data_IF_361512887615
#
_entry.id   IF_361512887615
#
_cell.length_a   1.000
_cell.length_b   1.000
_cell.length_c   1.000
_cell.angle_alpha   90.00
_cell.angle_beta   90.00
_cell.angle_gamma   90.00
#
_symmetry.space_group_name_H-M   'P 1'
#
loop_
_entity.id
_entity.type
_entity.pdbx_description
1 polymer ?
#
# COMPACT_ATOMS: atom_id res chain seq x y z
N UNK A 1 32.90 25.34 14.60
CA UNK A 1 32.06 24.35 15.24
C UNK A 1 31.07 25.08 16.14
N UNK A 2 30.91 26.39 16.84
CA UNK A 2 29.91 26.59 17.48
C UNK A 2 29.07 27.06 16.68
N UNK A 3 28.86 27.52 15.62
CA UNK A 3 27.84 27.73 14.46
C UNK A 3 26.60 26.63 14.22
N UNK A 4 28.02 25.57 13.65
CA UNK A 4 26.79 24.42 13.81
C UNK A 4 26.13 23.85 14.74
N UNK A 5 26.76 24.04 16.03
CA UNK A 5 25.94 23.30 16.99
C UNK A 5 25.16 24.07 17.43
N UNK A 6 24.79 25.80 17.63
CA UNK A 6 24.03 26.68 17.60
C UNK A 6 22.78 26.43 16.60
N UNK A 7 23.25 26.29 15.53
CA UNK A 7 22.42 25.52 13.79
C UNK A 7 21.31 24.89 14.37
N UNK A 8 21.85 23.56 14.84
CA UNK A 8 21.49 22.47 15.14
C UNK A 8 20.57 22.62 16.46
N UNK A 9 21.35 23.52 17.35
CA UNK A 9 20.64 23.66 19.09
C UNK A 9 18.72 24.56 18.54
N UNK A 10 19.15 25.59 17.78
CA UNK A 10 18.10 26.45 17.12
C UNK A 10 16.88 25.61 16.14
N UNK A 11 17.54 24.73 15.12
CA UNK A 11 16.52 23.76 14.58
C UNK A 11 15.69 23.13 15.42
N UNK A 12 16.25 22.26 16.45
CA UNK A 12 15.49 21.60 17.63
C UNK A 12 14.48 22.18 18.12
N UNK A 13 14.72 24.02 18.60
CA UNK A 13 13.73 24.50 19.45
C UNK A 13 13.00 25.14 18.60
N UNK A 14 12.79 25.26 17.27
CA UNK A 14 12.08 25.68 15.97
C UNK A 14 11.25 24.21 15.64
N UNK A 15 12.02 23.66 15.84
CA UNK A 15 11.10 21.85 15.78
C UNK A 15 9.97 21.65 16.53
N UNK A 16 10.24 22.09 18.01
CA UNK A 16 9.49 22.25 18.98
C UNK A 16 8.54 23.10 19.07
N UNK A 17 8.73 24.63 18.71
CA UNK A 17 8.15 25.87 18.61
C UNK A 17 7.10 25.40 17.53
N UNK A 18 7.07 24.84 16.65
CA UNK A 18 5.89 24.16 15.77
C UNK A 18 5.29 23.31 15.49
N UNK A 19 5.67 22.25 16.19
CA UNK A 19 5.04 21.30 16.44
C UNK A 19 5.34 20.22 16.17
N UNK A 20 6.78 20.11 15.16
CA UNK A 20 7.13 18.60 14.44
C UNK A 20 8.04 17.89 15.20
N UNK A 21 8.06 17.79 16.51
CA UNK A 21 8.61 16.53 17.34
C UNK A 21 7.52 15.68 17.71
N UNK A 22 6.14 16.01 17.47
CA UNK A 22 5.10 15.30 17.27
C UNK A 22 4.55 14.63 16.39
N UNK A 23 4.82 15.54 14.95
CA UNK A 23 4.31 14.43 13.66
C UNK A 23 5.49 13.50 13.52
N UNK A 24 6.70 13.48 13.63
CA UNK A 24 7.20 11.95 13.85
C UNK A 24 7.09 10.81 15.12
N UNK A 25 6.50 11.63 16.08
CA UNK A 25 5.34 10.32 16.92
C UNK A 25 4.61 10.41 16.67
N UNK A 26 3.44 10.83 15.91
CA UNK A 26 2.58 10.79 15.12
C UNK A 26 2.55 9.81 13.97
N UNK A 27 3.74 9.95 13.56
CA UNK A 27 3.86 8.80 12.46
C UNK A 27 4.31 7.69 13.02
N UNK A 28 5.18 7.50 14.06
CA UNK A 28 5.72 6.04 14.37
C UNK A 28 4.77 5.65 15.59
N UNK A 29 3.75 6.06 15.67
CA UNK A 29 2.75 5.56 16.81
C UNK A 29 1.92 4.87 14.86
N UNK A 30 1.45 5.73 14.46
CA UNK A 30 0.19 5.77 13.65
C UNK A 30 0.85 3.98 12.19
N UNK A 31 2.43 4.31 12.58
CA UNK A 31 2.76 3.04 11.39
C UNK A 31 2.88 1.96 12.57
N UNK A 32 3.06 1.77 13.56
CA UNK A 32 3.01 0.72 14.81
C UNK A 32 1.17 0.03 14.61
N UNK A 33 0.38 1.17 15.14
CA UNK A 33 -0.85 0.87 14.65
C UNK A 33 -1.23 0.04 13.56
N UNK A 34 -0.86 0.61 12.65
CA UNK A 34 -1.36 0.46 11.07
C UNK A 34 -0.91 -1.06 10.99
N UNK A 35 0.72 -1.29 11.06
CA UNK A 35 1.14 -2.73 11.81
C UNK A 35 0.11 -4.14 12.33
N UNK A 36 0.32 -3.17 13.55
CA UNK A 36 -0.84 -4.12 14.57
C UNK A 36 -2.21 -4.86 13.50
N UNK A 37 -3.15 -2.98 13.40
CA UNK A 37 -4.33 -3.33 12.11
C UNK A 37 -4.29 -4.27 11.02
N UNK A 38 -3.60 -4.32 10.33
CA UNK A 38 -3.17 -5.52 8.96
C UNK A 38 -3.15 -6.77 9.90
N UNK A 39 -2.32 -7.07 10.37
CA UNK A 39 -2.05 -8.59 11.28
C UNK A 39 -3.80 -8.98 11.96
N UNK A 40 -4.38 -8.01 12.61
CA UNK A 40 -5.71 -7.96 13.21
C UNK A 40 -6.68 -8.25 11.76
N UNK A 41 -6.99 -7.98 10.84
CA UNK A 41 -7.60 -7.91 9.88
C UNK A 41 -7.26 -9.09 9.30
N UNK A 42 -5.84 -9.61 9.08
CA UNK A 42 -5.50 -11.01 8.18
C UNK A 42 -6.10 -12.11 9.35
N UNK A 43 -6.48 -12.03 10.71
CA UNK A 43 -6.99 -12.64 11.99
C UNK A 43 -8.19 -12.77 11.13
N UNK A 44 -8.80 -11.63 11.36
CA UNK A 44 -10.46 -11.32 10.88
C UNK A 44 -10.62 -11.92 9.79
N UNK A 45 -10.15 -11.81 8.71
CA UNK A 45 -10.17 -12.86 7.68
C UNK A 45 -10.27 -14.40 7.32
N UNK A 46 -9.30 -14.47 8.43
CA UNK A 46 -9.19 -16.38 8.58
C UNK A 46 -9.95 -16.72 9.49
N UNK A 47 -10.45 -16.08 10.74
CA UNK A 47 -11.81 -16.04 10.92
C UNK A 47 -13.22 -16.20 10.75
N UNK A 48 -13.28 -15.46 9.53
CA UNK A 48 -14.70 -14.93 8.57
C UNK A 48 -14.37 -16.32 7.85
N UNK A 49 -13.36 -16.52 7.30
CA UNK A 49 -13.67 -18.24 5.97
C UNK A 49 -14.24 -19.09 7.35
N UNK A 50 -13.69 -19.10 7.95
CA UNK A 50 -14.10 -20.72 9.16
C UNK A 50 -15.50 -20.87 9.23
N UNK A 51 -16.00 -19.48 9.35
CA UNK A 51 -17.82 -19.28 9.56
C UNK A 51 -18.55 -18.75 8.32
N UNK A 52 -17.94 -17.89 7.11
CA UNK A 52 -18.31 -17.31 6.17
C UNK A 52 -17.51 -17.32 5.17
N UNK A 53 -17.18 -18.21 4.46
CA UNK A 53 -16.36 -18.13 3.24
C UNK A 53 -16.10 -17.21 1.93
N UNK A 54 -17.71 -16.89 2.00
CA UNK A 54 -18.10 -15.59 1.09
C UNK A 54 -17.64 -14.43 1.01
N UNK A 55 -17.51 -13.96 2.60
CA UNK A 55 -17.97 -12.74 3.25
C UNK A 55 -16.21 -12.32 3.81
N UNK A 56 -15.25 -12.80 2.94
CA UNK A 56 -13.82 -12.73 3.92
C UNK A 56 -13.11 -10.88 3.06
N UNK A 57 -13.63 -10.82 2.09
CA UNK A 57 -13.73 -9.86 1.25
C UNK A 57 -14.17 -8.56 2.49
N UNK A 58 -15.34 -8.38 2.56
CA UNK A 58 -15.74 -7.49 4.00
C UNK A 58 -15.27 -7.21 4.96
N UNK A 59 -14.11 -8.58 5.51
CA UNK A 59 -13.26 -8.32 6.35
C UNK A 59 -11.87 -7.11 5.83
N UNK A 60 -11.61 -8.27 4.26
CA UNK A 60 -10.49 -7.41 4.00
C UNK A 60 -10.49 -6.06 3.57
N UNK A 61 -11.83 -5.45 3.44
CA UNK A 61 -11.87 -4.24 2.71
C UNK A 61 -11.29 -2.99 4.13
N UNK A 62 -11.95 -3.59 5.15
CA UNK A 62 -11.42 -2.69 6.44
C UNK A 62 -9.77 -2.03 6.10
N UNK A 63 -8.88 -2.63 5.15
CA UNK A 63 -7.67 -2.07 4.65
C UNK A 63 -7.76 -1.14 3.98
N UNK A 64 -9.16 -0.94 3.13
CA UNK A 64 -9.02 0.56 2.30
C UNK A 64 -9.86 1.63 3.41
N UNK A 65 -10.79 1.17 3.73
CA UNK A 65 -11.61 2.15 4.88
C UNK A 65 -10.66 2.58 5.90
N UNK A 66 -9.76 2.01 6.64
CA UNK A 66 -9.11 2.17 7.19
C UNK A 66 -8.07 3.71 6.71
N UNK A 67 -7.52 3.35 5.82
CA UNK A 67 -7.28 5.04 4.94
C UNK A 67 -8.03 5.77 4.48
N UNK A 68 -9.49 5.92 4.78
CA UNK A 68 -10.32 6.79 4.44
C UNK A 68 -11.05 7.73 5.27
N UNK A 69 -10.73 6.30 6.58
CA UNK A 69 -11.60 6.86 8.00
C UNK A 69 -10.85 7.63 9.34
N UNK A 70 -9.68 6.88 9.08
CA UNK A 70 -8.68 7.02 10.13
C UNK A 70 -7.13 7.47 9.48
N UNK A 71 -6.49 7.35 8.44
CA UNK A 71 -5.60 8.39 7.91
C UNK A 71 -6.23 9.06 7.30
N UNK A 72 -7.47 9.49 7.02
CA UNK A 72 -7.33 10.99 5.99
C UNK A 72 -8.41 11.28 7.06
N UNK A 73 -8.53 11.29 8.21
CA UNK A 73 -9.37 12.30 9.17
C UNK A 73 -9.01 13.15 9.53
N UNK A 74 -9.72 14.14 9.92
CA UNK A 74 -9.07 16.03 9.41
C UNK A 74 -8.08 15.76 11.12
N UNK A 75 -8.64 14.94 11.85
CA UNK A 75 -8.20 14.95 13.12
C UNK A 75 -6.55 14.38 13.36
N UNK A 76 -6.03 13.76 12.25
CA UNK A 76 -4.69 13.20 12.55
C UNK A 76 -4.11 14.08 11.81
N UNK A 77 -4.56 14.96 10.76
CA UNK A 77 -3.25 15.52 10.33
C UNK A 77 -2.43 14.90 9.41
N UNK A 78 -2.64 13.86 8.52
CA UNK A 78 -2.02 12.84 7.91
C UNK A 78 -1.50 13.63 6.60
N UNK A 79 -1.46 14.45 5.88
CA UNK A 79 -1.13 15.46 4.88
C UNK A 79 -0.04 15.98 5.20
N UNK A 80 0.29 16.36 6.73
CA UNK A 80 1.58 16.77 7.69
C UNK A 80 2.72 15.95 7.42
N UNK A 81 2.89 14.59 7.42
CA UNK A 81 3.30 13.54 7.10
C UNK A 81 4.50 14.22 6.07
N UNK A 82 5.72 13.52 6.23
CA UNK A 82 6.49 12.94 4.73
C UNK A 82 5.82 12.54 3.86
N UNK A 83 6.23 12.24 2.49
CA UNK A 83 5.70 12.16 1.43
C UNK A 83 5.89 10.46 1.65
N UNK A 84 7.20 9.67 1.61
CA UNK A 84 7.99 8.69 1.87
C UNK A 84 6.76 7.84 3.28
N UNK A 85 6.81 8.87 4.07
CA UNK A 85 6.01 8.37 5.34
C UNK A 85 4.72 7.94 4.87
N UNK A 86 4.23 8.62 4.34
CA UNK A 86 2.72 8.34 4.16
C UNK A 86 3.05 7.14 3.30
N UNK A 87 3.62 7.11 1.81
CA UNK A 87 3.97 6.25 0.93
C UNK A 87 3.87 5.14 1.94
N UNK A 88 4.45 4.76 2.67
CA UNK A 88 4.91 3.40 3.98
C UNK A 88 4.00 2.78 4.44
N UNK A 89 2.71 3.68 4.89
CA UNK A 89 1.46 3.95 5.75
C UNK A 89 0.61 3.45 4.61
N UNK A 90 0.59 3.21 3.18
CA UNK A 90 -0.69 2.97 2.29
C UNK A 90 0.34 2.12 2.14
N UNK A 91 1.89 1.75 1.75
CA UNK A 91 2.27 0.41 1.20
C UNK A 91 2.08 -0.88 2.12
N UNK A 92 1.82 -0.42 3.44
CA UNK A 92 1.53 -1.79 4.50
C UNK A 92 0.31 -1.77 4.10
N UNK A 93 -0.68 -1.05 4.17
CA UNK A 93 -2.33 -1.57 4.28
C UNK A 93 -2.19 -2.23 2.80
N UNK A 94 -1.90 -1.66 1.16
CA UNK A 94 -1.58 -2.16 -0.02
C UNK A 94 -1.44 -3.45 0.28
N UNK A 95 -0.25 -4.16 0.65
CA UNK A 95 0.31 -5.02 0.75
C UNK A 95 -0.14 -6.12 1.38
N UNK A 96 -0.77 -5.86 2.62
CA UNK A 96 -1.74 -6.90 3.46
C UNK A 96 -3.19 -7.31 2.68
N UNK A 97 -3.74 -6.15 1.82
CA UNK A 97 -4.88 -6.11 1.07
C UNK A 97 -4.63 -7.31 -0.05
N UNK A 98 -3.36 -7.15 -0.78
CA UNK A 98 -2.89 -7.45 -1.71
C UNK A 98 -2.75 -9.55 -1.07
N UNK A 99 -2.24 -9.48 -0.36
CA UNK A 99 -1.68 -10.83 -0.13
C UNK A 99 -2.65 -11.32 0.29
N UNK A 100 -3.82 -11.48 0.98
CA UNK A 100 -4.95 -11.63 1.58
C UNK A 100 -5.93 -11.96 0.07
N UNK A 101 -5.39 -10.87 -0.84
CA UNK A 101 -6.55 -11.33 -2.48
C UNK A 101 -6.03 -12.47 -3.10
N UNK A 102 -4.32 -12.42 -3.33
CA UNK A 102 -3.51 -13.24 -3.76
C UNK A 102 -4.25 -14.49 -3.03
N UNK A 103 -3.31 -14.90 -1.57
CA UNK A 103 -3.79 -15.80 -1.06
C UNK A 103 -5.84 -16.54 -1.40
N UNK A 104 -6.73 -15.92 -1.69
CA UNK A 104 -8.16 -16.10 -1.78
C UNK A 104 -7.98 -16.39 -3.48
N UNK A 105 -7.57 -16.34 -4.20
CA UNK A 105 -7.27 -15.79 -5.95
C UNK A 105 -6.74 -17.57 -6.40
N UNK A 106 -5.48 -18.01 -5.72
CA UNK A 106 -5.22 -19.31 -5.31
C UNK A 106 -5.78 -20.37 -5.09
N UNK A 107 -6.66 -20.32 -4.13
CA UNK A 107 -7.70 -21.07 -3.61
C UNK A 107 -9.34 -21.36 -4.44
N UNK A 108 -9.12 -20.41 -5.53
CA UNK A 108 -10.71 -20.03 -6.44
C UNK A 108 -10.92 -20.74 -7.50
N UNK A 109 -11.62 -21.90 -7.51
CA UNK A 109 -11.65 -22.74 -8.99
C UNK A 109 -12.42 -21.80 -9.83
N UNK A 110 -12.83 -20.74 -9.90
CA UNK A 110 -13.46 -20.12 -10.83
C UNK A 110 -13.55 -18.85 -10.66
N UNK A 111 -13.18 -18.14 -11.54
CA UNK A 111 -13.33 -16.57 -12.15
C UNK A 111 -14.26 -16.12 -11.90
N UNK A 112 -15.43 -16.39 -12.61
CA UNK A 112 -16.82 -16.11 -12.24
C UNK A 112 -17.52 -15.74 -10.55
N UNK A 113 -16.84 -16.40 -9.28
CA UNK A 113 -17.06 -16.33 -8.29
C UNK A 113 -16.30 -15.11 -7.76
N UNK A 114 -15.54 -14.95 -8.22
CA UNK A 114 -14.19 -14.11 -7.44
C UNK A 114 -14.63 -12.37 -7.72
N UNK A 115 -15.20 -12.35 -9.21
CA UNK A 115 -15.41 -10.67 -9.45
C UNK A 115 -16.40 -10.42 -8.34
N UNK A 116 -17.63 -11.43 -8.53
CA UNK A 116 -18.52 -10.81 -7.07
C UNK A 116 -18.20 -11.19 -5.30
N UNK A 117 -17.14 -11.81 -5.13
CA UNK A 117 -16.68 -12.05 -3.87
C UNK A 117 -15.66 -10.65 -3.53
N UNK A 118 -15.08 -10.05 -4.27
CA UNK A 118 -13.95 -9.30 -4.31
C UNK A 118 -15.10 -7.81 -4.45
N UNK A 119 -16.36 -7.42 -4.80
CA UNK A 119 -16.84 -6.59 -4.64
C UNK A 119 -17.11 -5.71 -3.64
N UNK A 120 -17.02 -6.08 -2.11
CA UNK A 120 -16.79 -5.10 -1.16
C UNK A 120 -15.64 -4.48 -1.79
N UNK A 121 -14.10 -5.05 -1.42
CA UNK A 121 -12.95 -3.95 -2.13
C UNK A 121 -13.30 -3.21 -3.37
N UNK A 122 -14.14 -3.70 -4.44
CA UNK A 122 -13.89 -2.87 -5.73
C UNK A 122 -14.44 -1.49 -5.31
N UNK A 123 -15.55 -1.57 -4.79
CA UNK A 123 -16.31 -0.28 -4.07
C UNK A 123 -15.67 0.61 -3.01
N UNK A 124 -15.28 -0.11 -2.08
CA UNK A 124 -14.12 0.92 -1.17
C UNK A 124 -12.85 1.24 -2.05
N UNK A 125 -12.55 0.47 -3.04
CA UNK A 125 -11.14 1.45 -3.74
C UNK A 125 -11.72 2.58 -4.64
N UNK A 126 -13.34 2.48 -5.34
CA UNK A 126 -13.69 3.27 -6.16
C UNK A 126 -14.39 4.39 -5.33
N UNK A 127 -14.63 4.26 -4.21
CA UNK A 127 -15.15 5.48 -3.05
C UNK A 127 -14.07 6.28 -2.81
N UNK A 128 -12.82 5.57 -2.60
CA UNK A 128 -11.56 5.98 -2.24
C UNK A 128 -10.90 6.94 -3.52
N UNK A 129 -10.66 6.61 -4.56
CA UNK A 129 -10.33 7.01 -5.69
C UNK A 129 -11.25 8.58 -6.08
N UNK A 130 -12.63 8.66 -5.58
CA UNK A 130 -13.22 10.16 -6.05
C UNK A 130 -12.34 10.88 -4.81
N UNK A 131 -12.08 10.47 -3.83
CA UNK A 131 -11.35 11.48 -2.67
C UNK A 131 -10.25 11.70 -2.88
N UNK A 132 -9.30 11.02 -3.61
CA UNK A 132 -7.91 11.21 -3.96
C UNK A 132 -7.21 12.74 -4.94
N UNK A 133 -8.54 12.79 -5.43
CA UNK A 133 -7.72 14.62 -5.93
C UNK A 133 -7.60 15.16 -4.36
N UNK A 134 -8.77 15.43 -3.98
CA UNK A 134 -8.77 16.08 -2.51
C UNK A 134 -7.71 16.11 -1.14
N UNK A 135 -7.46 14.97 -1.20
CA UNK A 135 -5.78 14.43 -0.40
C UNK A 135 -4.97 14.99 -1.40
N UNK A 136 -4.59 14.25 -2.78
CA UNK A 136 -3.84 15.34 -3.46
C UNK A 136 -3.17 16.75 -3.17
N UNK A 137 -4.90 17.38 -3.36
CA UNK A 137 -4.41 18.64 -3.53
C UNK A 137 -4.19 19.35 -1.90
N UNK A 138 -4.54 18.64 -0.81
CA UNK A 138 -4.18 18.59 0.86
C UNK A 138 -2.48 18.48 0.68
N UNK A 139 -1.75 17.46 0.62
CA UNK A 139 -0.68 16.84 0.66
C UNK A 139 0.32 18.08 -0.35
N UNK A 140 -0.58 18.36 -1.62
CA UNK A 140 0.58 19.41 -1.99
C UNK A 140 0.57 20.56 -1.67
N UNK A 141 -0.20 21.33 -0.96
CA UNK A 141 -0.55 22.52 -0.39
C UNK A 141 1.16 22.56 1.06
N UNK A 142 0.56 21.17 1.75
CA UNK A 142 1.25 21.05 2.74
C UNK A 142 2.99 20.84 1.99
N UNK A 143 2.95 20.20 1.26
CA UNK A 143 4.27 20.26 0.79
C UNK A 143 5.23 21.71 0.15
N UNK A 144 4.09 22.70 -0.28
CA UNK A 144 4.25 23.90 -0.87
C UNK A 144 5.15 25.31 0.05
N UNK A 145 4.16 24.49 1.26
CA UNK A 145 4.46 25.33 2.49
C UNK A 145 5.76 25.03 3.09
N UNK A 146 6.49 23.93 3.34
CA UNK A 146 7.72 23.65 3.68
C UNK A 146 8.73 23.61 2.32
N UNK A 147 8.72 23.58 1.17
CA UNK A 147 9.72 23.49 -0.09
C UNK A 147 9.78 24.39 -0.55
N UNK A 148 8.63 25.64 -0.31
CA UNK A 148 8.73 26.87 -1.17
C UNK A 148 7.99 26.39 -2.64
N UNK A 149 7.78 27.43 -3.23
CA UNK A 149 6.93 27.05 -4.77
C UNK A 149 7.61 26.44 -5.89
N UNK A 150 8.81 26.11 -6.13
CA UNK A 150 9.74 25.38 -6.99
C UNK A 150 9.04 24.02 -7.01
N UNK A 151 8.35 23.98 -8.04
CA UNK A 151 8.16 22.94 -9.46
C UNK A 151 7.60 22.00 -8.97
N UNK A 152 6.00 21.97 -8.03
CA UNK A 152 5.32 20.96 -7.96
C UNK A 152 3.95 21.95 -8.30
N UNK A 153 3.24 22.02 -9.64
CA UNK A 153 2.42 22.98 -10.18
C UNK A 153 0.99 21.71 -10.05
N UNK A 154 1.04 21.10 -9.82
CA UNK A 154 -0.07 19.56 -9.98
C UNK A 154 0.50 18.50 -8.86
N UNK A 155 -0.81 18.01 -8.28
CA UNK A 155 -1.30 17.17 -6.90
C UNK A 155 -1.25 15.78 -7.67
N UNK A 156 -1.23 15.22 -8.94
CA UNK A 156 -0.82 14.15 -9.67
C UNK A 156 0.21 13.62 -9.23
N UNK A 157 1.74 13.90 -8.58
CA UNK A 157 2.72 13.24 -7.76
C UNK A 157 2.26 12.56 -7.06
N UNK A 158 0.99 13.27 -5.96
CA UNK A 158 0.94 13.14 -4.75
C UNK A 158 -0.23 11.36 -4.93
N UNK A 159 -0.77 11.44 -5.62
CA UNK A 159 -1.75 10.11 -6.19
C UNK A 159 -1.09 9.14 -6.47
N UNK A 160 0.31 9.34 -6.44
CA UNK A 160 1.32 7.70 -6.96
C UNK A 160 1.17 7.10 -5.20
N UNK A 161 1.27 5.58 -5.41
CA UNK A 161 1.17 4.94 -4.15
C UNK A 161 0.30 4.54 -3.30
N UNK A 162 -1.06 5.44 -3.73
CA UNK A 162 -2.25 5.00 -2.48
C UNK A 162 -3.03 3.58 -3.02
N UNK A 163 -2.47 2.27 -2.39
CA UNK A 163 -3.31 0.97 -3.48
C UNK A 163 -2.97 0.93 -4.51
N UNK A 164 -1.95 1.15 -5.13
CA UNK A 164 -1.56 1.09 -6.16
C UNK A 164 -1.31 -0.33 -7.33
N UNK A 165 -0.63 -0.73 -6.13
CA UNK A 165 -0.52 -2.74 -6.56
C UNK A 165 -2.18 -3.19 -6.57
N UNK A 166 -2.86 -3.18 -5.76
CA UNK A 166 -4.32 -3.61 -5.43
C UNK A 166 -4.92 -2.96 -6.39
N UNK A 167 -5.19 -1.54 -6.78
CA UNK A 167 -5.97 -1.23 -7.97
C UNK A 167 -5.19 -1.82 -9.33
N UNK A 168 -4.32 -1.95 -9.98
CA UNK A 168 -3.60 -2.36 -10.90
C UNK A 168 -4.02 -4.00 -11.18
N UNK A 169 -3.62 -4.37 -10.29
CA UNK A 169 -4.16 -6.27 -9.86
C UNK A 169 -5.58 -6.30 -10.11
N UNK A 170 -6.22 -5.97 -9.67
CA UNK A 170 -7.69 -6.18 -9.01
C UNK A 170 -8.63 -5.26 -10.47
N UNK A 171 -7.80 -4.45 -11.04
CA UNK A 171 -8.43 -3.63 -12.29
C UNK A 171 -8.41 -4.42 -13.54
N UNK A 172 -7.69 -5.45 -13.62
CA UNK A 172 -7.85 -7.01 -14.79
C UNK A 172 -9.23 -7.85 -14.45
N UNK A 173 -9.64 -7.61 -15.22
CA UNK A 173 -11.02 -8.57 -15.59
C UNK A 173 -10.27 -10.06 -15.77
N UNK A 174 -10.58 -11.19 -14.94
CA UNK A 174 -10.35 -12.54 -14.84
C UNK A 174 -9.49 -13.63 -15.19
N UNK A 175 -8.51 -12.76 -15.17
CA UNK A 175 -7.52 -13.33 -14.78
C UNK A 175 -5.84 -12.77 -14.25
N UNK A 176 -5.42 -12.68 -13.26
CA UNK A 176 -3.89 -12.53 -12.73
C UNK A 176 -3.35 -12.59 -14.37
N UNK A 177 -2.91 -11.68 -15.19
CA UNK A 177 -2.33 -11.93 -16.43
C UNK A 177 -0.80 -12.57 -16.13
N UNK A 178 -0.55 -13.44 -17.36
CA UNK A 178 0.48 -14.77 -16.83
C UNK A 178 1.63 -13.27 -17.10
N UNK A 179 1.41 -12.38 -17.23
CA UNK A 179 2.38 -11.31 -16.64
C UNK A 179 2.67 -10.71 -15.33
N UNK A 180 1.93 -11.18 -14.26
CA UNK A 180 2.43 -11.20 -12.76
C UNK A 180 2.88 -12.36 -12.14
N UNK A 181 2.46 -13.41 -12.67
CA UNK A 181 3.18 -14.31 -12.13
C UNK A 181 5.37 -14.46 -13.22
N UNK A 182 5.12 -13.86 -13.83
CA UNK A 182 6.57 -13.21 -14.33
C UNK A 182 6.86 -12.22 -13.41
N UNK A 183 6.12 -11.02 -13.50
CA UNK A 183 6.87 -9.79 -12.42
C UNK A 183 7.32 -10.46 -10.97
N UNK A 184 6.78 -11.08 -10.23
CA UNK A 184 6.38 -11.74 -9.32
C UNK A 184 7.86 -12.20 -9.14
N UNK A 185 7.73 -13.45 -10.12
CA UNK A 185 9.08 -13.83 -10.58
C UNK A 185 10.52 -12.86 -10.70
N UNK A 186 10.36 -11.85 -11.87
CA UNK A 186 11.26 -10.99 -11.58
C UNK A 186 11.44 -10.50 -10.30
N UNK A 187 10.89 -9.89 -9.53
CA UNK A 187 10.76 -9.23 -8.40
C UNK A 187 11.38 -9.86 -7.53
N UNK A 188 11.44 -11.47 -7.56
CA UNK A 188 12.37 -12.35 -6.39
C UNK A 188 13.47 -12.35 -6.95
N UNK A 189 13.52 -12.83 -8.13
CA UNK A 189 14.71 -12.87 -9.18
C UNK A 189 16.05 -11.57 -8.84
N UNK A 190 15.72 -10.63 -8.56
CA UNK A 190 16.07 -9.59 -8.64
C UNK A 190 16.64 -9.11 -7.26
N UNK A 191 15.59 -9.81 -6.52
CA UNK A 191 15.86 -9.26 -4.90
C UNK A 191 16.54 -10.18 -4.20
N UNK A 192 16.78 -11.59 -5.23
CA UNK A 192 18.07 -12.84 -4.66
C UNK A 192 19.31 -12.73 -5.44
N UNK A 193 19.34 -11.74 -6.51
CA UNK A 193 20.57 -11.95 -7.66
C UNK A 193 20.58 -12.89 -8.11
N UNK A 194 19.49 -13.56 -8.66
CA UNK A 194 19.39 -14.88 -9.71
C UNK A 194 18.74 -14.66 -11.30
N UNK A 195 19.78 -14.95 -11.84
CA UNK A 195 19.53 -14.61 -13.49
C UNK A 195 18.05 -15.37 -13.97
N UNK A 196 17.80 -14.00 -14.76
CA UNK A 196 16.43 -13.58 -14.94
C UNK A 196 16.76 -14.26 -16.93
N UNK A 197 15.40 -15.17 -17.20
CA UNK A 197 15.12 -15.84 -18.17
C UNK A 197 14.23 -17.34 -18.02
N UNK A 198 13.86 -17.65 -19.05
CA UNK A 198 13.25 -19.19 -19.07
C UNK A 198 14.23 -19.98 -18.01
N UNK A 199 13.87 -20.01 -16.87
CA UNK A 199 14.62 -21.13 -16.38
C UNK A 199 14.33 -22.46 -16.34
N UNK A 200 13.41 -22.90 -17.05
CA UNK A 200 12.71 -24.18 -17.22
C UNK A 200 13.70 -25.27 -17.78
N UNK A 201 14.72 -24.87 -18.67
CA UNK A 201 16.27 -25.32 -19.49
C UNK A 201 16.43 -25.86 -18.50
N UNK A 202 17.10 -25.06 -17.32
CA UNK A 202 18.35 -25.42 -15.83
C UNK A 202 17.55 -26.21 -15.50
N UNK A 203 16.47 -26.48 -15.06
CA UNK A 203 15.58 -26.91 -13.63
C UNK A 203 15.14 -28.17 -14.15
N UNK A 204 14.41 -28.32 -15.77
CA UNK A 204 13.62 -29.54 -16.27
C UNK A 204 14.28 -29.81 -16.86
N UNK A 205 15.63 -30.28 -17.48
CA UNK A 205 16.10 -31.37 -18.17
C UNK A 205 14.95 -31.79 -18.95
N UNK A 206 14.95 -31.77 -20.12
CA UNK A 206 14.29 -31.99 -21.05
C UNK A 206 14.34 -33.98 -20.60
N UNK A 207 12.80 -34.26 -20.07
CA UNK A 207 12.76 -35.72 -20.03
C UNK A 207 12.64 -36.50 -21.47
N UNK A 208 13.70 -36.91 -22.32
CA UNK A 208 13.52 -37.57 -23.27
C UNK A 208 12.86 -38.72 -23.10
N UNK A 209 11.35 -38.78 -23.13
CA UNK A 209 10.60 -39.74 -23.02
C UNK A 209 10.85 -40.46 -24.00
N UNK A 210 11.85 -41.78 -23.92
CA UNK A 210 11.17 -43.45 -24.71
C UNK A 210 11.68 -43.59 -26.30
N UNK A 211 12.60 -44.29 -26.36
CA UNK A 211 13.01 -45.00 -27.33
C UNK A 211 13.77 -46.50 -26.66
#
# INVERSE_FOLDING_TARGET
>A
MLSKEIDSANAEVLSVIEGYSWVSYIYLELFDRTKTFTGTVEELVSATIKHAPLRWAEAARLCVDFSITVLRSKRLGFHRLLNSQRKSIYWMLDEALLRICLDKWEDSKSNAMWDRVIRPIKLALATAEKELPGWAELDRKEFVRFKGQDGIASAQPFMRGYFERTTVRLSGIGRLPNELANVIIEDVLDFEELPKGDLRPLYLSKGKGKG
#
